data_IF_753078549702
#
_entry.id   IF_753078549702
#
_cell.length_a   1.000
_cell.length_b   1.000
_cell.length_c   1.000
_cell.angle_alpha   90.00
_cell.angle_beta   90.00
_cell.angle_gamma   90.00
#
_symmetry.space_group_name_H-M   'P 1'
#
loop_
_entity.id
_entity.type
_entity.pdbx_description
1 polymer ?
#
# COMPACT_ATOMS: atom_id res chain seq x y z
N UNK A 1 -11.35 3.34 -10.98
CA UNK A 1 -9.95 3.25 -10.19
C UNK A 1 -10.88 3.09 -8.68
N UNK A 2 -11.04 2.28 -8.23
CA UNK A 2 -11.72 2.40 -6.87
C UNK A 2 -10.53 1.76 -6.10
N UNK A 3 -9.57 2.13 -5.98
CA UNK A 3 -8.91 1.21 -4.51
C UNK A 3 -8.63 2.10 -3.34
N UNK A 4 -8.87 1.02 -2.23
CA UNK A 4 -9.19 1.55 -0.94
C UNK A 4 -8.23 1.10 -0.13
N UNK A 5 -7.42 2.14 0.76
CA UNK A 5 -6.45 1.62 2.10
C UNK A 5 -7.27 1.29 3.16
N UNK A 6 -7.24 0.37 4.42
CA UNK A 6 -7.76 0.33 5.94
C UNK A 6 -6.75 0.99 5.99
N UNK A 7 -6.94 2.13 7.60
CA UNK A 7 -6.08 3.03 8.49
C UNK A 7 -4.90 2.00 8.95
N UNK A 8 -4.99 0.80 9.19
CA UNK A 8 -3.71 -0.39 9.20
C UNK A 8 -3.04 -0.08 7.64
N UNK A 9 -3.42 0.14 6.64
CA UNK A 9 -2.33 -0.41 5.71
C UNK A 9 -1.97 1.14 5.02
N UNK A 10 -2.80 2.00 5.64
CA UNK A 10 -1.91 3.79 5.22
C UNK A 10 -1.16 3.70 6.22
N UNK A 11 -0.82 3.37 7.57
CA UNK A 11 -0.01 3.36 8.82
C UNK A 11 1.07 3.07 8.61
N UNK A 12 0.95 1.42 8.19
CA UNK A 12 2.64 0.55 7.43
C UNK A 12 3.19 1.72 6.41
N UNK A 13 1.83 1.83 4.72
CA UNK A 13 2.55 2.38 4.22
C UNK A 13 3.44 3.95 4.21
N UNK A 14 2.58 4.95 4.63
CA UNK A 14 3.08 6.07 5.32
C UNK A 14 4.44 5.84 6.06
N UNK A 15 4.66 5.13 7.02
CA UNK A 15 6.05 4.64 7.80
C UNK A 15 7.04 4.22 7.14
N UNK A 16 6.85 3.42 5.59
CA UNK A 16 7.64 2.53 4.89
C UNK A 16 7.98 3.81 3.72
N UNK A 17 7.33 4.55 3.36
CA UNK A 17 7.35 5.81 2.53
C UNK A 17 8.39 6.67 3.58
N UNK A 18 7.99 6.99 4.23
CA UNK A 18 8.80 8.02 5.36
C UNK A 18 10.02 7.56 5.30
N UNK A 19 10.52 6.24 6.01
CA UNK A 19 11.14 5.50 5.52
C UNK A 19 12.74 5.65 4.81
N UNK A 20 11.74 5.65 3.35
CA UNK A 20 12.63 5.08 1.89
C UNK A 20 13.26 7.14 2.04
N UNK A 21 12.23 7.66 1.87
CA UNK A 21 12.60 9.30 1.67
C UNK A 21 13.58 9.79 2.41
N UNK A 22 13.80 9.66 3.45
CA UNK A 22 15.43 9.43 4.49
C UNK A 22 16.19 9.20 3.90
N UNK A 23 16.13 8.14 2.97
CA UNK A 23 17.42 7.60 2.24
C UNK A 23 17.80 7.94 0.69
N UNK A 24 16.39 8.45 0.20
CA UNK A 24 16.51 9.32 -1.07
C UNK A 24 15.29 9.75 -0.81
N UNK A 25 15.39 11.05 -1.27
CA UNK A 25 13.82 11.95 -0.82
C UNK A 25 13.10 11.61 -1.96
N UNK A 26 13.27 11.27 -3.08
CA UNK A 26 12.57 11.16 -4.38
C UNK A 26 11.41 9.19 -4.81
N UNK A 27 12.48 8.25 -3.98
CA UNK A 27 12.06 7.46 -3.10
C UNK A 27 10.18 7.33 -3.12
N UNK A 28 9.71 6.40 -3.58
CA UNK A 28 8.08 6.21 -3.26
C UNK A 28 8.45 5.09 -3.27
N UNK A 29 6.63 5.03 -2.45
CA UNK A 29 6.30 2.94 -2.66
C UNK A 29 5.54 2.71 -3.68
N UNK A 30 6.15 1.45 -4.42
CA UNK A 30 5.38 1.34 -5.44
C UNK A 30 4.34 -0.55 -4.75
N UNK A 31 3.45 -0.63 -5.29
CA UNK A 31 2.64 -1.93 -4.48
C UNK A 31 2.72 -2.98 -6.08
N UNK A 32 3.16 -3.86 -5.67
CA UNK A 32 3.09 -4.71 -7.46
C UNK A 32 2.33 -5.96 -6.49
N UNK A 33 1.50 -6.27 -7.61
CA UNK A 33 -0.32 -7.45 -7.48
C UNK A 33 1.19 -8.51 -7.29
N UNK A 34 0.69 -9.41 -6.36
CA UNK A 34 1.30 -10.82 -6.66
C UNK A 34 -0.05 -11.79 -6.08
N UNK A 35 -1.02 -12.07 -7.30
CA UNK A 35 -2.02 -12.96 -6.97
C UNK A 35 -2.87 -12.01 -5.70
N UNK A 36 -3.73 -12.23 -4.31
CA UNK A 36 -4.16 -11.93 -3.68
C UNK A 36 -2.86 -10.83 -2.63
N UNK A 37 -1.53 -10.94 -2.65
CA UNK A 37 -0.69 -10.68 -1.90
C UNK A 37 -0.11 -8.88 -2.59
N UNK A 38 -0.23 -8.24 -1.89
CA UNK A 38 0.61 -6.97 -2.84
C UNK A 38 1.98 -7.02 -1.94
N UNK A 39 3.38 -6.37 -2.70
CA UNK A 39 4.41 -6.57 -2.31
C UNK A 39 4.73 -5.28 -2.54
N UNK A 40 5.47 -4.81 -1.82
CA UNK A 40 5.70 -3.25 -1.10
C UNK A 40 7.32 -3.07 -1.57
N UNK A 41 7.80 -2.15 -2.88
CA UNK A 41 9.10 -2.15 -3.47
C UNK A 41 8.98 -0.69 -3.08
N UNK A 42 10.17 -0.41 -3.94
CA UNK A 42 10.71 0.96 -4.06
C UNK A 42 10.75 1.66 -5.12
N UNK A 43 10.07 2.51 -5.74
CA UNK A 43 10.94 3.41 -6.98
C UNK A 43 10.82 4.86 -6.66
N UNK A 44 11.51 5.71 -7.55
CA UNK A 44 11.99 7.04 -7.44
C UNK A 44 10.64 7.71 -8.82
N UNK A 45 10.48 7.20 -9.59
CA UNK A 45 9.35 7.34 -10.60
C UNK A 45 8.02 6.41 -10.84
N UNK A 46 6.79 6.76 -10.79
CA UNK A 46 5.45 6.22 -11.87
C UNK A 46 6.12 5.39 -13.03
N UNK A 47 5.97 4.19 -13.41
CA UNK A 47 5.69 3.70 -14.44
C UNK A 47 4.82 3.85 -15.26
N UNK A 48 4.82 3.43 -16.73
CA UNK A 48 3.68 4.07 -17.84
C UNK A 48 2.38 3.53 -17.13
N UNK A 49 2.36 2.14 -16.60
CA UNK A 49 1.24 1.23 -16.47
C UNK A 49 0.77 1.74 -14.80
N UNK A 50 1.28 2.87 -14.16
CA UNK A 50 1.18 3.13 -12.90
C UNK A 50 0.12 4.29 -12.49
N UNK A 51 -0.81 4.17 -11.53
CA UNK A 51 -1.48 5.35 -11.16
C UNK A 51 -1.09 6.22 -9.70
N UNK A 52 -0.86 7.20 -10.01
CA UNK A 52 -0.47 7.87 -8.26
C UNK A 52 -1.49 8.23 -7.28
N UNK A 53 -1.40 7.83 -6.19
CA UNK A 53 -2.13 7.48 -5.35
C UNK A 53 -1.99 8.50 -3.96
N UNK A 54 -2.26 9.31 -3.34
CA UNK A 54 -2.19 9.51 -2.24
C UNK A 54 -2.88 9.37 -1.03
N UNK A 55 -2.40 8.74 0.00
CA UNK A 55 -2.46 8.14 1.27
C UNK A 55 -2.22 8.89 2.12
N UNK A 56 -2.86 10.05 2.62
CA UNK A 56 -2.19 11.57 3.82
C UNK A 56 -0.91 11.89 2.98
N UNK A 57 -0.50 11.83 4.02
CA UNK A 57 1.46 12.42 3.55
C UNK A 57 2.39 10.95 2.84
N UNK A 58 1.76 10.25 2.29
CA UNK A 58 2.35 9.77 1.62
C UNK A 58 1.51 9.09 0.37
N UNK A 59 2.81 9.22 -1.01
CA UNK A 59 2.29 8.95 -2.46
C UNK A 59 2.66 7.78 -2.31
N UNK A 60 1.71 6.54 -3.72
CA UNK A 60 1.98 5.39 -3.78
C UNK A 60 1.73 5.43 -5.08
N UNK A 61 2.16 4.05 -5.90
CA UNK A 61 2.25 3.68 -7.25
C UNK A 61 1.43 2.50 -7.06
N UNK A 62 0.41 2.78 -7.79
CA UNK A 62 0.00 0.96 -7.76
C UNK A 62 -0.29 1.01 -9.25
N UNK A 63 -0.63 -0.37 -9.51
CA UNK A 63 -1.00 -0.94 -10.62
C UNK A 63 -2.23 -0.15 -11.22
N UNK A 64 -2.23 0.33 -12.64
CA UNK A 64 -3.61 1.18 -13.01
C UNK A 64 -4.80 0.69 -13.40
N UNK A 65 -5.92 0.99 -13.03
CA UNK A 65 -7.09 0.38 -12.61
C UNK A 65 -7.33 -0.52 -11.49
N UNK A 66 -6.34 -0.48 -11.08
CA UNK A 66 -6.48 -1.53 -9.50
C UNK A 66 -7.83 -1.38 -8.59
N UNK A 67 -8.67 -2.11 -8.37
CA UNK A 67 -9.94 -2.26 -7.75
C UNK A 67 -9.40 -3.23 -6.25
N UNK A 68 -10.29 -2.79 -5.55
CA UNK A 68 -10.44 -3.45 -4.20
C UNK A 68 -9.70 -2.39 -2.71
N UNK A 69 -9.48 -3.16 -1.74
CA UNK A 69 -9.47 -2.73 -0.64
C UNK A 69 -7.93 -3.77 -0.20
N UNK A 70 -7.32 -2.63 0.28
CA UNK A 70 -5.80 -3.23 0.31
C UNK A 70 -5.75 -2.79 1.95
N UNK A 71 -5.67 -3.80 2.46
CA UNK A 71 -5.20 -4.49 3.82
C UNK A 71 -4.06 -4.86 4.50
N UNK A 72 -4.16 -5.34 5.95
CA UNK A 72 -2.68 -6.03 6.62
C UNK A 72 -3.53 -7.10 7.36
N UNK A 73 -2.61 -8.28 6.78
CA UNK A 73 -2.73 -9.76 7.78
C UNK A 73 -1.62 -10.48 8.38
N UNK A 74 -2.61 -10.72 9.35
CA UNK A 74 -1.48 -11.42 10.54
C UNK A 74 -1.04 -12.56 9.92
N UNK A 75 -0.25 -12.95 10.43
CA UNK A 75 1.13 -12.97 11.38
C UNK A 75 2.34 -11.77 11.49
N UNK A 76 2.22 -11.13 9.76
CA UNK A 76 3.46 -10.90 9.45
C UNK A 76 3.15 -9.87 8.72
N UNK A 77 2.50 -8.84 8.88
CA UNK A 77 2.12 -7.85 8.75
C UNK A 77 1.62 -7.59 7.20
N UNK A 78 1.30 -8.59 6.62
CA UNK A 78 1.00 -9.15 4.96
C UNK A 78 0.04 -7.95 4.12
N UNK A 79 0.28 -7.19 3.35
CA UNK A 79 -0.34 -6.58 2.41
C UNK A 79 -1.11 -7.46 1.48
N UNK A 80 -2.64 -6.75 1.80
CA UNK A 80 -3.41 -8.17 0.70
C UNK A 80 -4.51 -7.40 0.01
N UNK A 81 -4.58 -7.94 -1.30
CA UNK A 81 -5.98 -6.97 -1.69
C UNK A 81 -6.92 -7.36 -1.67
N UNK A 82 -7.76 -7.11 -1.07
CA UNK A 82 -9.57 -8.10 -0.60
C UNK A 82 -10.43 -7.51 -1.89
N UNK A 83 -11.96 -7.80 -2.31
CA UNK A 83 -12.65 -7.70 -3.03
C UNK A 83 -13.23 -6.22 -2.34
N UNK A 84 -13.70 -5.15 -3.09
CA UNK A 84 -14.14 -3.85 -3.27
C UNK A 84 -15.14 -3.54 -1.98
N UNK A 85 -15.23 -3.39 -0.55
CA UNK A 85 -16.47 -3.48 -0.02
C UNK A 85 -15.99 -4.39 1.31
N UNK A 86 -15.23 -5.20 1.08
CA UNK A 86 -14.95 -6.35 2.15
C UNK A 86 -14.72 -5.28 3.45
N UNK A 87 -14.49 -6.21 4.74
CA UNK A 87 -14.33 -5.64 5.92
C UNK A 87 -13.12 -5.90 6.28
N UNK A 88 -12.27 -4.45 7.10
CA UNK A 88 -11.18 -5.10 7.26
C UNK A 88 -10.32 -6.17 8.00
N UNK A 89 -9.70 -6.57 7.89
CA UNK A 89 -8.90 -7.26 8.91
C UNK A 89 -8.73 -6.50 10.22
N UNK A 90 -9.00 -7.72 11.61
CA UNK A 90 -8.62 -6.51 12.89
C UNK A 90 -7.61 -6.84 12.92
N UNK A 91 -7.17 -5.42 13.54
CA UNK A 91 -5.70 -5.71 13.94
C UNK A 91 -5.89 -5.34 15.20
N UNK A 92 -5.48 -6.25 15.92
CA UNK A 92 -5.10 -6.98 17.07
C UNK A 92 -4.02 -6.19 17.75
N UNK A 93 -4.00 -5.48 19.24
CA UNK A 93 -3.39 -4.31 19.85
C UNK A 93 -1.76 -5.71 20.29
N UNK A 94 -1.21 -5.59 19.80
CA UNK A 94 0.09 -6.10 20.07
C UNK A 94 0.60 -4.99 21.12
N UNK A 95 0.52 -5.29 22.19
CA UNK A 95 1.02 -5.11 23.47
C UNK A 95 2.20 -5.43 23.87
#
# INVERSE_FOLDING_TARGET
>A
MTVEFTEWAKDILQRADAGARRLNPDARVRLVRSGQVMEATLSDQPGPEDDVVSIGAATIFVERGLEGLVDIEEPHDRLVLKPLGSQPNIREDHD
#
